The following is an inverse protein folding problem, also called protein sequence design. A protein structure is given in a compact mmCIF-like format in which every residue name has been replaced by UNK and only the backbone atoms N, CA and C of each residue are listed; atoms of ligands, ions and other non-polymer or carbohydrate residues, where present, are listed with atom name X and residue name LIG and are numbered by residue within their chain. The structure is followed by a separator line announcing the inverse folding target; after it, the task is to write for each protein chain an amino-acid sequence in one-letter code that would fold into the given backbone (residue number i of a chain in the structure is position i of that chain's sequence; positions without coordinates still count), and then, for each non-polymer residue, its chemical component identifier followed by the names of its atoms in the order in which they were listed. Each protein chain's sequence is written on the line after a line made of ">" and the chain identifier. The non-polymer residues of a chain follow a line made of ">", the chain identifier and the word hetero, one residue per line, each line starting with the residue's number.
data_IF_305390476405
#
_entry.id   IF_305390476405
#
_cell.length_a   1.000
_cell.length_b   1.000
_cell.length_c   1.000
_cell.angle_alpha   90.00
_cell.angle_beta   90.00
_cell.angle_gamma   90.00
#
_symmetry.space_group_name_H-M   'P 1'
#
loop_
_entity.id
_entity.type
_entity.pdbx_description
1 polymer ?
#
# COMPACT_ATOMS: atom_id res chain seq x y z
N UNK A 1 -20.68 -23.15 26.25
CA UNK A 1 -18.93 -22.95 26.58
C UNK A 1 -18.19 -23.39 25.38
N UNK A 2 -18.14 -22.10 24.68
CA UNK A 2 -17.82 -22.07 23.60
C UNK A 2 -15.94 -21.64 23.66
N UNK A 3 -15.06 -22.74 23.43
CA UNK A 3 -13.91 -22.70 23.17
C UNK A 3 -13.75 -21.08 22.59
N UNK A 4 -12.47 -20.91 22.95
CA UNK A 4 -12.05 -19.31 22.09
C UNK A 4 -11.41 -19.88 21.20
N UNK A 5 -11.66 -19.46 19.82
CA UNK A 5 -11.29 -19.50 18.75
C UNK A 5 -9.85 -19.12 18.78
N UNK A 6 -8.98 -20.19 18.56
CA UNK A 6 -7.36 -19.93 18.20
C UNK A 6 -6.81 -18.31 17.59
N UNK A 7 -6.42 -17.27 19.01
CA UNK A 7 -5.79 -15.82 18.28
C UNK A 7 -4.92 -16.25 17.18
N UNK A 8 -5.36 -15.76 16.01
CA UNK A 8 -4.90 -15.73 14.55
C UNK A 8 -3.38 -14.84 14.92
N UNK A 9 -2.44 -14.57 14.66
CA UNK A 9 -1.33 -13.51 14.55
C UNK A 9 -1.79 -12.23 14.65
N UNK A 10 -1.79 -11.17 15.06
CA UNK A 10 -1.66 -9.68 14.96
C UNK A 10 -1.79 -9.02 13.45
N UNK A 11 -2.21 -8.33 12.77
CA UNK A 11 -2.21 -8.28 11.42
C UNK A 11 -1.37 -6.75 11.31
N UNK A 12 -0.82 -6.44 10.25
CA UNK A 12 -0.21 -5.01 10.34
C UNK A 12 -0.81 -4.66 8.52
N UNK A 13 -1.45 -4.25 8.41
CA UNK A 13 -2.51 -4.13 6.76
C UNK A 13 -1.92 -2.54 6.22
N UNK A 14 -1.06 -2.20 5.25
CA UNK A 14 -0.53 -1.34 5.07
C UNK A 14 -1.38 -1.40 3.57
N UNK A 15 -2.10 -0.06 2.73
CA UNK A 15 -2.11 0.65 1.58
C UNK A 15 -1.16 1.68 1.43
N UNK A 16 -0.07 0.86 0.16
CA UNK A 16 1.22 1.95 -0.29
C UNK A 16 0.95 2.24 -1.86
N UNK A 17 1.61 3.33 -1.82
CA UNK A 17 1.20 4.12 -2.95
C UNK A 17 1.25 5.30 -3.06
N UNK A 18 1.59 6.49 -4.45
CA UNK A 18 1.61 7.43 -4.49
C UNK A 18 0.21 8.48 -4.30
N UNK A 19 0.80 9.62 -3.93
CA UNK A 19 -0.13 10.56 -4.04
C UNK A 19 -1.03 10.05 -4.90
N UNK A 20 -3.05 10.85 -5.07
CA UNK A 20 -3.56 10.37 -5.67
C UNK A 20 -3.42 9.30 -6.65
N UNK A 21 -2.89 8.20 -6.12
CA UNK A 21 -3.30 6.55 -6.46
C UNK A 21 -4.77 6.26 -5.93
N UNK A 22 -5.25 6.66 -5.14
CA UNK A 22 -6.57 6.10 -4.99
C UNK A 22 -6.72 5.24 -3.57
N UNK A 23 -5.42 5.45 -2.71
CA UNK A 23 -5.21 4.22 -2.08
C UNK A 23 -6.70 4.45 -0.98
N UNK A 24 -6.81 5.43 -0.32
CA UNK A 24 -8.48 5.38 0.54
C UNK A 24 -9.56 5.18 -0.28
N UNK A 25 -9.66 5.03 -1.40
CA UNK A 25 -10.43 4.83 -2.35
C UNK A 25 -10.93 3.50 -1.94
N UNK A 26 -9.66 2.37 -2.32
CA UNK A 26 -9.29 1.41 -2.17
C UNK A 26 -10.21 0.96 -1.39
N UNK A 27 -9.39 1.33 0.32
CA UNK A 27 -9.71 1.11 1.44
C UNK A 27 -11.57 1.49 1.70
N UNK A 28 -12.40 2.22 1.44
CA UNK A 28 -13.33 2.63 1.48
C UNK A 28 -14.70 1.36 0.81
N UNK A 29 -14.09 0.87 -0.20
CA UNK A 29 -14.77 0.65 -1.62
C UNK A 29 -14.63 -0.92 -0.93
N UNK A 30 -13.37 -1.33 -0.96
CA UNK A 30 -12.95 -3.16 -1.13
C UNK A 30 -12.55 -3.61 0.23
N UNK A 31 -12.23 -2.83 1.15
CA UNK A 31 -11.91 -3.20 2.41
C UNK A 31 -12.25 -2.78 3.73
N UNK A 32 -12.91 -1.57 3.99
CA UNK A 32 -13.30 -1.37 5.03
C UNK A 32 -14.48 -2.27 5.58
N UNK A 33 -15.37 -2.58 5.05
CA UNK A 33 -16.32 -4.31 5.74
C UNK A 33 -15.40 -5.32 5.82
N UNK A 34 -14.50 -5.57 5.22
CA UNK A 34 -13.77 -6.35 5.53
C UNK A 34 -12.91 -6.75 6.32
N UNK A 35 -12.72 -5.08 7.20
CA UNK A 35 -11.89 -4.95 8.25
C UNK A 35 -12.66 -3.54 9.11
N UNK A 36 -13.79 -4.51 9.65
CA UNK A 36 -14.71 -2.98 10.06
C UNK A 36 -14.32 -2.93 11.33
N UNK A 37 -13.63 -3.82 12.38
CA UNK A 37 -12.89 -4.00 13.08
C UNK A 37 -11.39 -3.25 13.92
N UNK A 38 -10.88 -2.99 12.16
CA UNK A 38 -9.55 -2.67 12.44
C UNK A 38 -9.42 -1.19 12.55
N UNK A 39 -8.97 -0.18 13.41
CA UNK A 39 -8.59 0.63 13.01
C UNK A 39 -7.62 1.35 11.83
N UNK A 40 -7.93 2.12 11.12
CA UNK A 40 -8.09 2.84 9.73
C UNK A 40 -6.56 4.01 10.23
N UNK A 41 -5.49 4.09 10.16
CA UNK A 41 -4.26 5.32 10.48
C UNK A 41 -4.04 5.99 9.31
N UNK A 42 -4.50 7.06 8.60
CA UNK A 42 -4.42 8.11 7.54
C UNK A 42 -3.75 9.21 8.35
N UNK A 43 -2.58 9.70 7.60
CA UNK A 43 -1.79 11.12 8.61
C UNK A 43 -2.95 11.83 8.15
N UNK A 44 -3.42 12.37 7.14
CA UNK A 44 -4.07 13.18 6.64
C UNK A 44 -5.54 13.31 7.01
N UNK A 45 -6.08 12.55 8.11
CA UNK A 45 -7.20 12.51 8.41
C UNK A 45 -7.13 12.47 9.88
N UNK A 46 -5.83 12.14 10.65
CA UNK A 46 -5.63 12.77 11.75
C UNK A 46 -4.66 14.20 12.09
N UNK A 47 -4.10 14.73 10.72
CA UNK A 47 -4.01 16.10 11.30
C UNK A 47 -5.37 16.85 10.96
N UNK A 48 -6.75 16.77 10.18
CA UNK A 48 -7.71 17.16 9.52
C UNK A 48 -8.69 16.86 11.52
N UNK A 49 -8.42 16.25 12.01
CA UNK A 49 -9.17 15.83 13.26
C UNK A 49 -8.51 16.61 14.63
N UNK A 50 -7.36 16.57 14.06
CA UNK A 50 -6.57 17.50 15.38
C UNK A 50 -6.64 19.28 15.16
N UNK A 51 -6.89 19.61 13.90
CA UNK A 51 -6.63 20.95 13.49
C UNK A 51 -7.81 21.40 13.41
N UNK A 52 -9.07 20.41 12.93
CA UNK A 52 -11.02 20.81 12.46
C UNK A 52 -10.39 21.45 11.20
N UNK A 53 -9.56 21.38 9.77
CA UNK A 53 -9.55 21.55 8.55
C UNK A 53 -8.09 20.80 8.22
N UNK A 54 -8.23 20.72 6.82
CA UNK A 54 -7.10 20.07 5.95
C UNK A 54 -5.80 20.65 6.37
N UNK A 55 -5.00 19.66 6.51
CA UNK A 55 -3.30 20.29 6.93
C UNK A 55 -3.07 21.60 5.41
N UNK A 56 -2.52 22.68 5.42
CA UNK A 56 -2.08 23.77 4.86
C UNK A 56 -0.94 23.89 4.77
N UNK A 57 -0.07 23.60 6.32
CA UNK A 57 1.43 23.81 6.28
C UNK A 57 2.19 22.64 6.55
N UNK A 58 3.72 22.66 6.28
CA UNK A 58 4.45 21.89 6.75
C UNK A 58 4.29 21.17 7.71
N UNK A 59 4.16 22.15 8.69
CA UNK A 59 4.28 21.31 10.50
C UNK A 59 3.03 20.91 10.46
N UNK A 60 1.75 21.00 10.40
CA UNK A 60 0.46 20.30 10.40
C UNK A 60 0.33 19.00 9.60
N UNK A 61 1.41 18.97 8.58
CA UNK A 61 1.44 17.67 7.89
C UNK A 61 2.15 17.24 8.82
N UNK A 62 3.47 17.14 9.20
CA UNK A 62 4.47 16.74 9.54
C UNK A 62 3.74 16.20 11.28
N UNK A 63 2.67 16.95 11.89
CA UNK A 63 1.94 16.67 13.35
C UNK A 63 1.09 15.45 12.85
N UNK A 64 0.42 15.55 11.83
CA UNK A 64 -0.52 14.34 10.97
C UNK A 64 0.63 13.22 11.03
N UNK A 65 1.66 13.65 10.14
CA UNK A 65 2.58 12.30 10.87
C UNK A 65 3.14 11.26 11.98
N UNK A 66 3.45 12.68 12.84
CA UNK A 66 3.92 12.37 14.64
C UNK A 66 2.68 11.05 14.89
N UNK A 67 1.53 12.14 14.47
CA UNK A 67 -0.10 11.14 15.34
C UNK A 67 -0.06 9.84 15.00
N UNK A 68 0.27 9.77 13.47
CA UNK A 68 0.52 8.50 12.72
C UNK A 68 1.19 7.44 13.15
N UNK A 69 2.22 8.01 13.53
CA UNK A 69 3.56 7.44 13.99
C UNK A 69 3.59 6.64 15.57
N UNK A 70 2.89 7.95 16.47
CA UNK A 70 2.55 7.90 18.00
C UNK A 70 1.63 6.62 17.81
N UNK A 71 0.38 7.19 16.93
CA UNK A 71 -0.77 5.70 17.37
C UNK A 71 -0.72 4.25 16.36
N UNK A 72 0.29 4.47 15.48
CA UNK A 72 0.94 2.64 15.48
C UNK A 72 1.90 2.34 16.39
N UNK A 73 3.04 2.77 17.00
CA UNK A 73 3.41 2.62 17.99
C UNK A 73 2.53 1.86 18.98
N UNK A 74 1.82 2.79 19.71
CA UNK A 74 0.52 1.87 20.67
C UNK A 74 0.03 1.24 20.29
N UNK A 75 -0.60 0.72 19.02
CA UNK A 75 -1.35 -0.58 18.87
C UNK A 75 -0.43 -1.43 18.60
N UNK A 76 1.10 -1.47 18.08
CA UNK A 76 2.13 -2.49 18.36
C UNK A 76 2.16 -2.92 19.65
N UNK A 77 2.67 -2.05 20.77
CA UNK A 77 2.87 -2.37 21.83
C UNK A 77 1.54 -3.08 22.67
N UNK A 78 0.38 -3.00 21.90
CA UNK A 78 -0.86 -3.57 22.71
C UNK A 78 -1.21 -5.04 21.92
N UNK A 79 -0.36 -4.64 20.89
CA UNK A 79 -0.29 -6.11 20.11
C UNK A 79 -2.09 -6.15 19.26
N UNK A 80 -2.71 -5.19 18.76
CA UNK A 80 -3.53 -5.15 18.39
C UNK A 80 -3.61 -5.03 16.52
N UNK A 81 -4.05 -5.52 15.71
CA UNK A 81 -4.46 -5.48 14.77
C UNK A 81 -4.85 -4.19 13.78
N UNK A 82 -3.97 -3.51 13.03
CA UNK A 82 -4.54 -1.95 12.30
C UNK A 82 -4.21 -2.04 10.51
N UNK A 83 -4.66 -1.13 10.58
CA UNK A 83 -4.45 -0.68 8.96
C UNK A 83 -3.73 0.64 8.75
N UNK A 84 -2.93 1.09 7.58
CA UNK A 84 -2.21 2.02 7.47
C UNK A 84 -2.00 2.24 6.40
N UNK A 85 -2.25 3.71 6.43
CA UNK A 85 -1.84 4.28 4.41
C UNK A 85 -0.70 5.12 4.41
N UNK A 86 -0.12 4.82 3.72
CA UNK A 86 1.19 5.71 3.13
C UNK A 86 1.84 6.00 2.29
N UNK A 87 2.38 6.88 1.65
CA UNK A 87 3.23 6.92 0.49
C UNK A 87 4.31 6.33 0.85
N UNK A 88 5.17 5.31 1.38
CA UNK A 88 6.01 5.22 1.65
C UNK A 88 7.45 6.46 1.16
N UNK A 89 7.54 7.28 1.52
CA UNK A 89 8.24 8.70 1.68
C UNK A 89 9.86 8.41 2.33
N UNK A 90 9.97 7.43 3.31
CA UNK A 90 11.00 7.15 3.92
C UNK A 90 11.38 5.63 4.43
N UNK A 91 12.45 5.08 4.62
CA UNK A 91 12.78 3.92 4.44
C UNK A 91 12.18 3.37 5.72
N UNK A 92 12.19 3.99 7.02
CA UNK A 92 11.52 3.52 8.27
C UNK A 92 9.87 3.21 8.11
N UNK A 93 9.47 3.57 7.20
CA UNK A 93 8.13 2.84 6.77
C UNK A 93 8.41 1.08 6.47
N UNK A 94 9.25 0.77 5.87
CA UNK A 94 9.77 -0.60 5.85
C UNK A 94 10.42 -1.21 6.78
N UNK A 95 11.42 -0.60 8.12
CA UNK A 95 11.58 -1.04 9.76
C UNK A 95 10.17 -1.16 10.21
N UNK A 96 9.18 -0.85 10.40
CA UNK A 96 8.00 -0.34 10.79
C UNK A 96 7.03 -1.97 10.41
N UNK A 97 7.50 -2.47 8.92
CA UNK A 97 6.87 -3.88 8.51
C UNK A 97 7.93 -4.55 9.24
N UNK A 98 9.26 -4.84 9.14
CA UNK A 98 10.20 -5.55 9.69
C UNK A 98 9.85 -5.63 11.14
N UNK A 99 9.96 -4.90 11.99
CA UNK A 99 9.51 -5.10 13.42
C UNK A 99 8.31 -5.73 13.09
N UNK A 100 6.95 -5.72 12.82
CA UNK A 100 5.91 -6.08 12.86
C UNK A 100 6.08 -7.50 12.58
N UNK A 101 6.49 -8.25 11.68
CA UNK A 101 6.87 -9.60 11.46
C UNK A 101 7.77 -9.85 12.78
N UNK A 102 8.97 -9.21 13.27
CA UNK A 102 10.03 -9.89 14.10
C UNK A 102 8.74 -10.12 15.93
N UNK A 103 7.29 -9.28 15.64
CA UNK A 103 6.82 -9.20 17.01
C UNK A 103 5.38 -10.13 16.68
N UNK A 104 5.70 -10.76 15.82
CA UNK A 104 4.92 -12.15 15.01
C UNK A 104 3.29 -11.46 14.83
N UNK A 105 3.47 -10.01 13.75
CA UNK A 105 2.24 -9.67 13.08
C UNK A 105 2.79 -10.13 11.30
N UNK A 106 1.35 -10.89 11.21
CA UNK A 106 1.03 -11.13 9.96
C UNK A 106 0.97 -10.05 8.98
N UNK A 107 2.18 -9.23 7.72
CA UNK A 107 1.84 -8.08 7.28
C UNK A 107 1.78 -8.63 6.05
N UNK A 108 0.29 -7.53 5.54
CA UNK A 108 -0.20 -7.49 3.91
C UNK A 108 -0.40 -6.23 3.78
N UNK A 109 -0.07 -6.04 2.52
CA UNK A 109 0.58 -4.91 1.59
C UNK A 109 -0.63 -4.74 0.53
N UNK A 110 -1.20 -4.10 0.78
CA UNK A 110 -1.85 -3.66 -0.79
C UNK A 110 -1.21 -2.30 -1.39
N UNK A 111 -0.59 -2.38 -2.18
CA UNK A 111 0.32 -1.77 -2.55
C UNK A 111 -0.78 -1.20 -4.42
N UNK A 112 -1.21 0.35 -4.81
CA UNK A 112 -2.00 1.00 -5.57
C UNK A 112 -1.39 1.66 -6.24
N UNK A 113 -1.52 1.82 -7.61
CA UNK A 113 -0.60 2.83 -8.12
C UNK A 113 -1.54 3.13 -9.82
N UNK A 114 -0.90 4.06 -10.30
CA UNK A 114 -1.25 4.68 -11.39
C UNK A 114 -0.04 4.48 -12.60
N UNK A 115 -0.95 5.24 -14.02
CA UNK A 115 0.26 5.03 -14.96
C UNK A 115 1.58 5.54 -14.97
N UNK A 116 1.08 7.04 -14.90
CA UNK A 116 2.09 8.36 -14.68
C UNK A 116 1.81 9.58 -13.69
N UNK A 117 3.26 9.86 -13.15
CA UNK A 117 2.89 11.05 -12.53
C UNK A 117 2.07 11.90 -12.66
N UNK A 118 1.66 12.58 -13.82
CA UNK A 118 0.65 13.60 -14.35
C UNK A 118 -0.51 13.19 -14.00
N UNK A 119 -0.64 11.73 -14.17
CA UNK A 119 -2.01 11.26 -13.61
C UNK A 119 -2.77 11.29 -12.14
N UNK A 120 -1.35 11.64 -11.21
CA UNK A 120 -1.24 11.92 -10.21
C UNK A 120 -1.47 12.94 -9.51
N UNK A 121 -0.75 13.59 -10.34
CA UNK A 121 -1.06 15.71 -9.94
C UNK A 121 -2.48 15.88 -10.39
N UNK A 122 -3.09 15.39 -11.88
CA UNK A 122 -4.52 15.61 -12.20
C UNK A 122 -5.33 15.37 -11.19
N UNK A 123 -5.62 14.18 -10.24
CA UNK A 123 -6.35 13.35 -9.28
C UNK A 123 -6.30 14.12 -8.20
N UNK A 124 -5.03 14.44 -7.41
CA UNK A 124 -4.67 15.26 -6.06
C UNK A 124 -5.18 16.90 -6.80
N UNK A 125 -5.16 17.65 -7.81
CA UNK A 125 -5.95 18.71 -8.20
C UNK A 125 -7.81 18.70 -8.45
N UNK A 126 -8.04 17.92 -8.79
CA UNK A 126 -9.03 17.31 -8.57
C UNK A 126 -9.78 17.06 -6.98
N UNK A 127 -9.33 16.31 -6.60
CA UNK A 127 -9.42 16.18 -5.09
C UNK A 127 -9.58 17.54 -4.25
N UNK A 128 -8.26 18.58 -4.37
CA UNK A 128 -8.07 19.07 -3.95
C UNK A 128 -9.70 20.54 -4.30
N UNK A 129 -9.94 20.34 -5.64
CA UNK A 129 -11.00 20.96 -5.97
C UNK A 129 -12.52 20.63 -5.35
N UNK A 130 -12.68 19.57 -4.63
CA UNK A 130 -13.65 19.19 -3.43
C UNK A 130 -13.14 19.09 -2.14
N UNK A 131 -12.06 20.17 -1.79
CA UNK A 131 -11.86 20.24 0.02
C UNK A 131 -11.05 19.08 0.20
N UNK A 132 -10.44 18.58 -0.57
CA UNK A 132 -9.43 17.71 -0.22
C UNK A 132 -7.71 18.26 0.39
N UNK A 133 -6.60 17.72 0.96
CA UNK A 133 -5.48 18.54 1.08
C UNK A 133 -4.94 18.66 -0.04
N UNK A 134 -4.05 19.93 -0.28
CA UNK A 134 -3.48 20.58 -1.11
C UNK A 134 -1.79 19.52 -1.21
N UNK A 135 -0.91 19.12 -2.27
CA UNK A 135 0.22 18.58 -2.14
C UNK A 135 0.96 19.50 -3.91
N UNK A 136 1.79 19.96 -3.10
CA UNK A 136 2.91 20.35 -4.42
C UNK A 136 3.20 19.88 -5.42
N UNK A 137 2.70 19.91 -6.47
CA UNK A 137 3.41 19.25 -7.96
C UNK A 137 4.64 18.65 -8.02
N UNK A 138 5.91 18.77 -7.60
CA UNK A 138 6.92 19.11 -7.77
C UNK A 138 6.92 17.72 -6.58
N UNK A 139 6.55 17.39 -5.20
CA UNK A 139 6.51 16.88 -4.43
C UNK A 139 5.44 15.50 -4.57
N UNK A 140 5.20 15.75 -5.47
CA UNK A 140 3.63 14.50 -5.86
C UNK A 140 4.35 13.36 -6.95
N UNK A 141 5.45 14.15 -7.98
CA UNK A 141 6.37 13.90 -9.17
C UNK A 141 7.36 12.91 -8.32
N UNK A 142 7.90 13.70 -7.40
CA UNK A 142 9.30 13.43 -6.56
C UNK A 142 9.28 12.41 -5.85
N UNK A 143 8.03 11.64 -5.33
CA UNK A 143 7.55 11.00 -4.58
C UNK A 143 6.70 9.87 -5.50
N UNK A 144 6.37 10.42 -6.33
CA UNK A 144 5.73 9.30 -7.11
C UNK A 144 6.75 8.24 -8.20
N UNK A 145 7.99 8.57 -8.07
CA UNK A 145 9.64 8.12 -8.31
C UNK A 145 10.65 7.22 -7.74
N UNK A 146 10.48 7.95 -6.70
CA UNK A 146 11.40 7.92 -5.45
C UNK A 146 10.97 6.43 -4.59
N UNK A 147 9.50 6.55 -4.32
CA UNK A 147 9.15 5.85 -3.55
C UNK A 147 8.91 4.66 -3.78
N UNK A 148 8.87 4.02 -5.53
CA UNK A 148 8.53 2.67 -5.83
C UNK A 148 8.99 1.73 -5.69
N UNK A 149 10.37 2.02 -5.20
CA UNK A 149 11.69 1.22 -4.95
C UNK A 149 11.60 0.82 -3.46
N UNK A 150 11.30 1.19 -2.24
CA UNK A 150 10.47 1.44 -1.46
C UNK A 150 9.25 0.50 -1.30
N UNK A 151 8.22 1.21 -1.84
CA UNK A 151 6.62 0.44 -2.13
C UNK A 151 6.99 -1.56 -2.42
N UNK A 152 7.91 -1.53 -3.73
CA UNK A 152 8.13 -2.93 -4.70
C UNK A 152 8.71 -3.70 -2.72
N UNK A 153 9.64 -3.02 -2.03
CA UNK A 153 10.52 -4.27 -1.15
C UNK A 153 9.56 -3.90 -0.03
N UNK A 154 8.69 -3.36 0.47
CA UNK A 154 7.85 -3.49 1.47
C UNK A 154 6.46 -4.66 0.66
N UNK A 155 6.20 -4.62 -0.20
CA UNK A 155 5.51 -5.96 -1.16
C UNK A 155 6.64 -7.12 -0.94
N UNK A 156 7.32 -7.04 -1.62
CA UNK A 156 8.29 -8.34 -1.24
C UNK A 156 8.43 -8.69 -0.13
N UNK A 157 8.47 -8.00 0.89
CA UNK A 157 8.78 -8.51 2.42
C UNK A 157 7.43 -8.65 3.30
N UNK A 158 6.23 -8.52 2.89
CA UNK A 158 5.57 -9.14 2.92
C UNK A 158 5.13 -10.49 2.90
N UNK A 159 3.90 -11.16 3.74
CA UNK A 159 3.45 -12.17 3.85
C UNK A 159 2.86 -12.62 2.75
N UNK A 160 1.63 -11.29 2.56
CA UNK A 160 0.78 -11.26 1.43
C UNK A 160 0.89 -9.89 0.84
N UNK A 161 0.93 -9.72 -0.49
CA UNK A 161 0.99 -8.76 -1.31
C UNK A 161 -0.22 -8.36 -2.61
N UNK A 162 -0.90 -7.63 -2.42
CA UNK A 162 -1.56 -7.06 -3.74
C UNK A 162 -1.77 -6.07 -4.50
N UNK A 163 -1.39 -6.20 -5.54
CA UNK A 163 -0.59 -5.16 -6.43
C UNK A 163 -1.93 -4.53 -7.36
N UNK A 164 -2.54 -3.42 -7.45
CA UNK A 164 -3.19 -2.79 -7.78
C UNK A 164 -2.89 -2.33 -8.99
N UNK A 165 -3.40 -1.92 -10.22
CA UNK A 165 -3.16 -0.74 -10.78
C UNK A 165 -5.05 -0.06 -11.02
N UNK A 166 -4.86 1.48 -10.71
CA UNK A 166 -6.23 2.13 -10.43
C UNK A 166 -5.85 3.11 -11.80
N UNK A 167 -5.70 3.02 -13.29
CA UNK A 167 -4.93 4.22 -14.26
C UNK A 167 -6.29 3.95 -14.71
N UNK A 168 -7.46 4.06 -14.87
CA UNK A 168 -8.85 4.03 -15.24
C UNK A 168 -9.34 4.78 -14.74
N UNK A 169 -9.65 5.88 -15.49
CA UNK A 169 -10.75 6.63 -14.63
C UNK A 169 -12.13 6.07 -14.72
N UNK A 170 -12.85 6.42 -13.82
CA UNK A 170 -14.22 5.68 -13.12
C UNK A 170 -14.47 3.87 -13.18
N UNK A 171 -13.12 3.61 -13.12
CA UNK A 171 -13.19 2.03 -13.24
C UNK A 171 -12.58 1.91 -11.78
N UNK A 172 -13.39 0.57 -11.24
CA UNK A 172 -13.23 -0.35 -10.29
C UNK A 172 -11.25 -0.40 -10.23
N UNK A 173 -10.37 -0.72 -8.80
CA UNK A 173 -9.37 -0.73 -9.11
C UNK A 173 -8.94 -2.43 -9.29
N UNK A 174 -7.78 -2.06 -10.46
CA UNK A 174 -7.81 -3.60 -11.30
C UNK A 174 -6.43 -4.44 -10.24
N UNK A 175 -7.19 -5.63 -9.84
CA UNK A 175 -5.86 -6.52 -9.33
C UNK A 175 -5.14 -7.13 -10.39
N UNK A 176 -3.91 -6.87 -10.08
CA UNK A 176 -2.87 -7.67 -11.14
C UNK A 176 -1.98 -8.70 -11.05
N UNK A 177 -1.41 -8.29 -9.46
CA UNK A 177 -0.68 -9.56 -8.69
C UNK A 177 -0.95 -9.72 -7.60
N UNK A 178 -0.93 -10.91 -7.11
CA UNK A 178 -0.59 -11.42 -5.76
C UNK A 178 0.59 -11.95 -5.70
N UNK A 179 1.22 -11.69 -4.45
CA UNK A 179 2.33 -12.17 -3.82
C UNK A 179 2.11 -13.17 -2.70
N UNK A 180 2.69 -14.17 -2.37
CA UNK A 180 2.79 -14.54 -1.27
C UNK A 180 4.00 -15.22 -0.67
N UNK A 181 4.56 -14.46 0.40
CA UNK A 181 6.14 -14.08 1.06
C UNK A 181 7.30 -13.95 -0.56
N UNK A 182 7.10 -12.84 -0.90
CA UNK A 182 8.12 -12.23 -1.75
C UNK A 182 7.85 -12.39 -3.21
N UNK A 183 6.79 -13.88 -3.30
CA UNK A 183 6.83 -14.49 -4.91
C UNK A 183 5.33 -14.35 -5.14
N UNK A 184 5.40 -13.75 -6.46
CA UNK A 184 4.27 -13.29 -7.13
C UNK A 184 3.43 -15.31 -7.35
N UNK A 185 2.61 -14.70 -6.80
CA UNK A 185 1.46 -16.59 -7.08
C UNK A 185 0.38 -16.62 -7.99
N UNK A 186 -0.06 -15.01 -8.44
CA UNK A 186 -0.71 -14.70 -9.59
C UNK A 186 -0.78 -13.81 -10.13
N UNK A 187 -1.01 -13.90 -11.59
CA UNK A 187 -0.65 -12.97 -12.31
C UNK A 187 -1.78 -12.72 -13.28
N UNK A 188 -2.87 -11.40 -13.29
CA UNK A 188 -3.66 -11.58 -14.31
C UNK A 188 -3.47 -10.93 -15.53
N UNK A 189 -4.21 -10.93 -16.64
CA UNK A 189 -3.59 -10.41 -18.14
C UNK A 189 -3.37 -8.76 -18.46
N UNK A 190 -3.79 -8.29 -17.47
CA UNK A 190 -3.63 -6.81 -18.20
C UNK A 190 -2.46 -6.09 -16.83
N UNK A 191 -1.12 -6.31 -17.40
CA UNK A 191 0.13 -5.53 -16.91
C UNK A 191 0.49 -4.64 -17.49
N UNK A 192 0.42 -3.58 -16.65
CA UNK A 192 0.67 -2.11 -17.04
C UNK A 192 1.74 -1.66 -17.37
N UNK A 193 2.67 -1.15 -18.05
CA UNK A 193 3.92 -0.51 -18.70
C UNK A 193 4.83 -0.32 -16.88
N UNK A 194 4.32 0.23 -15.92
CA UNK A 194 4.77 0.78 -15.03
C UNK A 194 4.86 -0.46 -14.18
N UNK A 195 4.35 -1.61 -14.20
CA UNK A 195 4.00 -2.59 -13.05
C UNK A 195 5.26 -3.42 -14.09
N UNK A 196 4.92 -3.86 -15.20
CA UNK A 196 6.31 -4.29 -15.98
C UNK A 196 7.74 -3.89 -15.94
N UNK A 197 8.15 -2.96 -15.31
CA UNK A 197 9.03 -2.02 -14.92
C UNK A 197 9.86 -2.71 -13.20
N UNK A 198 8.73 -2.37 -12.83
CA UNK A 198 9.10 -1.94 -11.18
C UNK A 198 9.27 -3.39 -10.62
N UNK A 199 8.30 -4.40 -10.90
CA UNK A 199 8.60 -5.81 -10.73
C UNK A 199 8.89 -6.64 -11.41
N UNK A 200 9.90 -6.09 -12.51
CA UNK A 200 10.77 -6.76 -13.86
C UNK A 200 11.06 -8.16 -13.35
N UNK A 201 12.09 -8.13 -12.48
CA UNK A 201 12.25 -9.49 -11.63
C UNK A 201 11.96 -10.63 -11.57
N UNK A 202 10.68 -10.18 -10.15
CA UNK A 202 9.58 -11.09 -9.79
C UNK A 202 8.64 -11.50 -10.62
N UNK A 203 8.33 -11.05 -12.03
CA UNK A 203 7.67 -11.46 -12.88
C UNK A 203 8.41 -12.74 -13.85
N UNK A 204 9.52 -12.50 -14.28
CA UNK A 204 10.46 -12.94 -14.94
C UNK A 204 10.48 -14.19 -14.22
N UNK A 205 10.67 -14.59 -13.01
CA UNK A 205 10.75 -15.41 -11.98
C UNK A 205 9.74 -16.64 -12.33
N UNK A 206 8.67 -15.53 -11.81
CA UNK A 206 7.27 -16.38 -11.92
C UNK A 206 6.91 -16.65 -13.41
N UNK A 207 7.74 -16.32 -14.45
CA UNK A 207 7.45 -16.97 -15.78
C UNK A 207 8.04 -18.46 -16.25
N UNK A 208 9.30 -18.46 -15.76
CA UNK A 208 10.12 -19.16 -15.67
C UNK A 208 9.44 -20.80 -14.83
N UNK A 209 8.89 -20.39 -13.64
CA UNK A 209 8.08 -21.57 -12.86
C UNK A 209 6.63 -21.90 -13.79
N UNK A 210 6.46 -21.20 -14.52
CA UNK A 210 4.46 -21.30 -15.04
C UNK A 210 5.19 -22.26 -16.25
N UNK A 211 6.16 -22.50 -16.85
CA UNK A 211 6.25 -22.99 -18.30
C UNK A 211 6.37 -24.62 -17.88
N UNK A 212 5.96 -25.04 -18.57
CA UNK A 212 5.76 -26.55 -18.55
C UNK A 212 6.92 -27.03 -18.93
N UNK A 213 7.49 -27.97 -18.61
CA UNK A 213 9.08 -28.39 -18.78
C UNK A 213 8.97 -28.92 -20.11
N UNK A 214 10.57 -27.99 -20.88
CA UNK A 214 10.46 -28.68 -22.14
C UNK A 214 10.71 -30.24 -22.20
N UNK A 215 10.25 -30.62 -23.59
CA UNK A 215 10.35 -32.11 -23.74
C UNK A 215 11.94 -32.63 -23.58
N UNK A 216 12.39 -33.42 -23.23
CA UNK A 216 13.59 -33.81 -23.38
C UNK A 216 13.39 -34.65 -24.71
N UNK A 217 14.61 -34.26 -25.31
CA UNK A 217 14.55 -34.65 -26.75
C UNK A 217 15.42 -36.15 -26.25
N UNK A 218 15.40 -36.92 -26.08
CA UNK A 218 15.59 -37.69 -26.36
C UNK A 218 16.64 -38.56 -27.62
N UNK A 219 17.80 -37.58 -27.46
CA UNK A 219 18.71 -38.24 -28.98
C UNK A 219 19.31 -39.59 -28.42
#
# INVERSE_FOLDING_TARGET
>A
MILAAEIGPPALIVLAGPNGAGKSTLYRNELQDRYRSLEFINADELAMRYFGHAAQTMEETRMGQHLADARREALMAANQSFITESTFSHPSKLELLQQAQATGYRVVVYHVNVQSPTLSVLRVAHRVSQGGHPVPEDKIRGRYERNQQLIRQAVILADRAYVFDNSMAAQPHRLALEFRAGLIVTRHSQSTPWMLSLYAHEIEVFTKTEQPPRPRHKG
#
